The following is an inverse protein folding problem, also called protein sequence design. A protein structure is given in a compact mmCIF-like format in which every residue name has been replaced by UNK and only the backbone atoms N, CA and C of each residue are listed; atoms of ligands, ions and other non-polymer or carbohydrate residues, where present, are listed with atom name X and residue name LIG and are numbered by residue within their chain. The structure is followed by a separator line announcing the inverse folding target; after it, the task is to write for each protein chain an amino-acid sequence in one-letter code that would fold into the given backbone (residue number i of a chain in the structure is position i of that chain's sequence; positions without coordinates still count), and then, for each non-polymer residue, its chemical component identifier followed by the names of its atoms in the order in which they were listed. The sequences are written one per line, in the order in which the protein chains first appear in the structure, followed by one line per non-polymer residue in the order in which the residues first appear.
data_IF_813753493020
#
_entry.id   IF_813753493020
#
_cell.length_a   1.000
_cell.length_b   1.000
_cell.length_c   1.000
_cell.angle_alpha   90.00
_cell.angle_beta   90.00
_cell.angle_gamma   90.00
#
_symmetry.space_group_name_H-M   'P 1'
#
loop_
_entity.id
_entity.type
_entity.pdbx_description
1 polymer ?
#
# COMPACT_ATOMS: atom_id res chain seq x y z
N UNK A 1 6.08 -59.72 20.88
CA UNK A 1 5.92 -58.85 20.08
C UNK A 1 4.93 -57.92 20.19
N UNK A 2 5.18 -57.37 21.15
CA UNK A 2 3.67 -56.01 21.17
C UNK A 2 4.01 -54.73 19.90
N UNK A 3 3.06 -54.09 19.71
CA UNK A 3 3.83 -53.30 18.67
C UNK A 3 2.86 -52.39 19.11
N UNK A 4 3.55 -51.20 19.92
CA UNK A 4 2.36 -50.15 21.54
C UNK A 4 1.62 -49.00 20.37
N UNK A 5 0.42 -48.99 20.53
CA UNK A 5 -0.49 -48.66 19.90
C UNK A 5 0.12 -46.78 19.91
N UNK A 6 0.28 -46.31 21.33
CA UNK A 6 0.46 -45.14 21.67
C UNK A 6 1.54 -44.51 21.39
N UNK A 7 2.37 -44.46 19.83
CA UNK A 7 3.32 -44.59 19.04
C UNK A 7 3.04 -43.62 18.36
N UNK A 8 1.64 -43.71 17.71
CA UNK A 8 1.04 -42.70 16.47
C UNK A 8 0.87 -41.76 16.77
N UNK A 9 0.15 -41.40 18.27
CA UNK A 9 -0.81 -40.67 18.88
C UNK A 9 0.43 -39.06 18.87
N UNK A 10 1.00 -39.63 19.90
CA UNK A 10 2.03 -38.42 19.79
C UNK A 10 2.85 -37.52 18.66
N UNK A 11 3.27 -38.59 18.01
CA UNK A 11 4.32 -38.07 16.55
C UNK A 11 2.87 -37.22 15.92
N UNK A 12 1.96 -37.46 16.18
CA UNK A 12 0.70 -36.69 15.23
C UNK A 12 0.65 -34.93 16.17
N UNK A 13 0.63 -35.14 17.23
CA UNK A 13 0.50 -33.83 17.91
C UNK A 13 1.51 -33.53 18.01
N UNK A 14 2.79 -33.87 17.60
CA UNK A 14 4.30 -32.85 17.91
C UNK A 14 4.71 -32.71 16.40
N UNK A 15 4.03 -33.35 15.64
CA UNK A 15 4.19 -32.76 14.01
C UNK A 15 2.69 -31.17 13.70
N UNK A 16 1.66 -31.40 14.52
CA UNK A 16 1.07 -30.32 13.98
C UNK A 16 1.06 -29.38 15.04
N UNK A 17 1.94 -29.45 16.62
CA UNK A 17 2.48 -28.40 17.20
C UNK A 17 3.43 -27.75 16.17
N UNK A 18 4.39 -28.61 15.63
CA UNK A 18 5.47 -28.19 15.15
C UNK A 18 5.05 -27.12 13.37
N UNK A 19 4.11 -27.86 13.10
CA UNK A 19 3.23 -27.03 11.57
C UNK A 19 2.70 -25.92 12.00
N UNK A 20 2.23 -26.02 13.38
CA UNK A 20 1.52 -24.69 13.96
C UNK A 20 2.56 -23.33 13.98
N UNK A 21 3.67 -23.97 14.74
CA UNK A 21 4.64 -22.90 14.93
C UNK A 21 5.37 -22.16 13.62
N UNK A 22 5.47 -23.46 12.33
CA UNK A 22 6.11 -22.73 11.42
C UNK A 22 5.05 -22.35 10.55
N UNK A 23 4.00 -22.19 10.44
CA UNK A 23 2.98 -20.92 10.16
C UNK A 23 2.73 -19.60 11.27
N UNK A 24 2.91 -19.98 12.62
CA UNK A 24 2.66 -18.65 13.01
C UNK A 24 4.05 -17.88 13.37
N UNK A 25 5.21 -18.19 12.30
CA UNK A 25 6.89 -17.39 12.54
C UNK A 25 6.46 -15.90 12.31
N UNK A 26 6.27 -15.23 13.20
CA UNK A 26 6.20 -13.38 13.79
C UNK A 26 7.36 -12.71 12.93
N UNK A 27 7.01 -12.45 11.97
CA UNK A 27 8.33 -11.43 10.86
C UNK A 27 8.10 -9.95 11.66
N UNK A 28 8.84 -9.77 12.50
CA UNK A 28 8.93 -8.97 13.97
C UNK A 28 9.43 -8.10 12.40
N UNK A 29 9.62 -7.24 11.92
CA UNK A 29 10.15 -6.11 11.46
C UNK A 29 11.38 -5.25 12.48
N UNK A 30 11.97 -5.93 13.45
CA UNK A 30 12.77 -4.98 14.00
C UNK A 30 13.78 -3.88 13.74
N UNK A 31 14.08 -3.67 12.54
CA UNK A 31 15.09 -3.02 11.47
C UNK A 31 14.70 -1.70 10.98
N UNK A 32 13.32 -1.64 10.80
CA UNK A 32 12.35 -0.53 10.05
C UNK A 32 13.09 1.07 11.02
N UNK A 33 13.42 2.16 10.48
CA UNK A 33 13.68 3.10 11.29
C UNK A 33 12.63 3.97 11.24
N UNK A 34 12.36 4.13 12.34
CA UNK A 34 10.66 5.13 12.70
C UNK A 34 11.58 6.48 13.31
N UNK A 35 12.23 7.14 13.63
CA UNK A 35 12.84 7.90 13.96
C UNK A 35 13.41 8.77 12.51
N UNK A 36 13.91 8.37 11.55
CA UNK A 36 13.95 9.02 10.61
C UNK A 36 12.67 8.47 9.35
N UNK A 37 11.52 8.15 9.40
CA UNK A 37 10.47 7.95 8.45
C UNK A 37 10.53 8.81 7.70
N UNK A 38 9.86 9.24 6.50
CA UNK A 38 9.53 10.11 5.52
C UNK A 38 7.97 9.90 5.53
N UNK A 39 7.83 10.91 5.73
CA UNK A 39 6.04 11.78 6.14
C UNK A 39 5.76 12.46 4.75
N UNK A 40 4.78 12.01 4.28
CA UNK A 40 3.79 12.84 3.42
C UNK A 40 2.63 13.15 3.64
N UNK A 41 2.16 14.27 3.38
CA UNK A 41 0.87 14.65 3.85
C UNK A 41 0.05 15.38 2.56
N UNK A 42 -1.04 15.61 2.80
CA UNK A 42 -2.37 15.48 1.22
C UNK A 42 -3.45 16.37 1.80
N UNK A 43 -4.52 16.49 1.64
CA UNK A 43 -5.51 17.58 1.27
C UNK A 43 -5.96 17.05 2.28
N UNK A 44 -6.77 17.39 3.49
CA UNK A 44 -7.69 17.21 4.79
C UNK A 44 -8.63 16.58 4.13
N UNK A 45 -9.49 15.65 4.38
CA UNK A 45 -10.32 14.61 3.97
C UNK A 45 -10.33 14.39 2.76
N UNK A 46 -9.32 14.00 1.97
CA UNK A 46 -9.31 13.43 0.56
C UNK A 46 -9.20 12.01 1.05
N UNK A 47 -8.98 11.88 2.08
CA UNK A 47 -8.44 10.05 2.18
C UNK A 47 -7.46 10.05 1.71
N UNK A 48 -6.43 10.76 1.58
CA UNK A 48 -5.08 10.89 1.29
C UNK A 48 -4.33 9.73 1.76
N UNK A 49 -3.46 8.39 1.24
CA UNK A 49 -3.30 7.20 1.78
C UNK A 49 -3.89 6.27 1.92
N UNK A 50 -5.06 6.43 1.57
CA UNK A 50 -6.12 5.59 0.89
C UNK A 50 -5.36 4.01 0.56
N UNK A 51 -4.54 4.29 -0.30
CA UNK A 51 -3.87 3.01 -1.28
C UNK A 51 -2.20 3.80 -0.93
N UNK A 52 -1.31 2.92 -1.37
CA UNK A 52 -0.48 3.37 -1.11
C UNK A 52 0.49 2.16 -2.19
N UNK A 53 1.80 2.72 -3.27
CA UNK A 53 2.94 1.76 -3.89
C UNK A 53 3.70 2.45 -3.71
N UNK A 54 4.89 1.77 -3.86
CA UNK A 54 6.04 2.17 -4.17
C UNK A 54 6.72 1.75 -5.90
N UNK A 55 6.82 3.08 -6.29
CA UNK A 55 7.10 3.12 -7.90
C UNK A 55 8.76 3.20 -8.62
N UNK A 56 9.33 3.12 -9.48
CA UNK A 56 10.72 2.98 -9.75
C UNK A 56 10.32 3.31 -11.22
N UNK A 57 10.13 4.69 -11.53
CA UNK A 57 10.54 5.01 -13.05
C UNK A 57 11.87 5.17 -13.70
N UNK A 58 11.84 4.75 -14.59
CA UNK A 58 13.23 4.15 -15.69
C UNK A 58 13.34 5.41 -16.63
N UNK A 59 12.54 6.19 -17.25
CA UNK A 59 12.64 7.44 -18.52
C UNK A 59 11.60 8.49 -17.79
N UNK A 60 12.20 10.19 -18.13
CA UNK A 60 13.70 10.13 -19.04
C UNK A 60 15.39 10.10 -18.23
N UNK A 61 14.75 9.35 -16.84
CA UNK A 61 15.53 9.31 -15.69
C UNK A 61 15.17 8.06 -14.65
N UNK A 62 16.16 7.44 -14.03
CA UNK A 62 15.70 7.21 -12.74
C UNK A 62 14.87 7.32 -11.72
N UNK A 63 14.20 7.68 -11.07
CA UNK A 63 13.14 7.99 -10.10
C UNK A 63 12.61 7.09 -9.08
N UNK A 64 12.49 7.21 -8.34
CA UNK A 64 11.91 6.73 -7.05
C UNK A 64 10.73 7.40 -6.54
N UNK A 65 9.76 6.63 -6.86
CA UNK A 65 8.17 7.42 -6.29
C UNK A 65 7.62 6.95 -4.99
N UNK A 66 7.03 7.33 -4.41
CA UNK A 66 5.55 7.00 -3.81
C UNK A 66 4.54 7.75 -4.05
N UNK A 67 3.78 6.45 -4.73
CA UNK A 67 2.14 6.80 -5.44
C UNK A 67 1.07 6.24 -3.92
N UNK A 68 0.60 7.92 -4.36
CA UNK A 68 -0.53 7.90 -2.85
C UNK A 68 -2.24 8.33 -3.60
N UNK A 69 -2.95 7.20 -3.52
CA UNK A 69 -4.23 7.36 -3.74
C UNK A 69 -5.67 7.50 -2.93
N UNK A 70 -6.02 9.08 -3.18
CA UNK A 70 -6.87 9.84 -2.48
C UNK A 70 -8.67 10.10 -2.99
N UNK A 71 -9.05 8.59 -3.26
CA UNK A 71 -10.66 8.49 -3.18
C UNK A 71 -11.39 9.91 -3.38
N UNK A 72 -11.20 10.57 -1.92
CA UNK A 72 -12.14 11.98 -1.71
C UNK A 72 -11.55 12.73 -2.07
N UNK A 73 -10.70 12.78 -3.35
CA UNK A 73 -10.10 14.47 -3.45
C UNK A 73 -10.95 15.20 -4.61
N UNK A 74 -10.84 15.85 -4.68
CA UNK A 74 -11.75 16.99 -5.20
C UNK A 74 -11.75 16.69 -6.83
N UNK A 75 -12.61 17.37 -7.76
CA UNK A 75 -12.41 17.03 -9.22
C UNK A 75 -11.22 18.21 -9.56
N UNK A 76 -10.77 17.39 -10.94
CA UNK A 76 -10.18 18.33 -11.89
C UNK A 76 -11.12 19.40 -12.61
N UNK A 77 -10.76 20.47 -12.98
CA UNK A 77 -11.63 21.00 -13.54
C UNK A 77 -12.36 20.87 -15.12
N UNK A 78 -13.60 20.79 -15.68
CA UNK A 78 -14.17 19.93 -16.56
C UNK A 78 -14.51 18.75 -16.08
N UNK A 79 -14.44 18.07 -14.79
CA UNK A 79 -15.41 17.01 -14.65
C UNK A 79 -17.07 17.29 -14.01
N UNK A 80 -17.94 16.18 -14.06
CA UNK A 80 -19.03 15.95 -13.61
C UNK A 80 -19.06 16.28 -12.21
N UNK A 81 -18.26 15.37 -11.60
CA UNK A 81 -18.66 14.78 -10.32
C UNK A 81 -17.42 16.09 -9.12
N UNK A 82 -18.45 16.00 -8.21
CA UNK A 82 -17.12 17.27 -7.72
C UNK A 82 -16.18 16.52 -6.40
N UNK A 83 -16.21 14.83 -6.09
CA UNK A 83 -15.18 14.64 -6.14
C UNK A 83 -14.72 12.88 -6.63
N UNK A 84 -14.16 13.08 -7.76
CA UNK A 84 -13.91 11.87 -8.66
C UNK A 84 -11.97 11.17 -8.10
N UNK A 85 -12.06 11.34 -6.77
CA UNK A 85 -10.71 10.96 -6.20
C UNK A 85 -9.25 11.72 -7.06
N UNK A 86 -7.95 10.91 -6.51
CA UNK A 86 -7.29 11.51 -7.21
C UNK A 86 -5.90 10.15 -7.03
N UNK A 87 -4.80 10.27 -7.90
CA UNK A 87 -3.79 10.09 -7.94
C UNK A 87 -2.91 10.59 -7.35
N UNK A 88 -1.70 10.77 -6.59
CA UNK A 88 -0.79 11.86 -6.11
C UNK A 88 0.87 11.13 -6.16
N UNK A 89 1.65 11.21 -6.87
CA UNK A 89 3.31 11.16 -7.16
C UNK A 89 3.59 11.84 -5.97
N UNK A 90 4.75 11.53 -5.08
CA UNK A 90 5.49 12.16 -3.90
C UNK A 90 6.87 11.80 -4.21
N UNK A 91 7.79 12.64 -4.37
CA UNK A 91 9.03 11.85 -4.36
C UNK A 91 9.47 11.72 -3.00
N UNK A 92 10.74 10.80 -2.57
CA UNK A 92 11.24 10.17 -1.66
C UNK A 92 12.39 11.25 -1.10
N UNK A 93 12.07 12.60 -0.75
CA UNK A 93 12.20 13.17 0.08
C UNK A 93 12.00 13.92 1.65
N UNK A 94 12.84 14.66 2.11
CA UNK A 94 12.51 14.89 3.86
C UNK A 94 10.91 16.02 3.50
N UNK A 95 10.83 16.62 2.52
CA UNK A 95 9.69 17.62 1.98
C UNK A 95 8.10 16.83 2.51
N UNK A 96 7.38 17.33 3.39
CA UNK A 96 6.57 16.60 3.62
C UNK A 96 5.21 16.83 2.40
N UNK A 97 4.97 18.11 1.94
CA UNK A 97 4.49 18.57 1.51
C UNK A 97 4.02 18.26 -0.56
N UNK A 98 5.49 17.60 -0.91
CA UNK A 98 6.00 18.10 -2.26
C UNK A 98 5.41 16.79 -2.99
N UNK A 99 4.17 16.38 -2.73
CA UNK A 99 3.27 15.41 -3.73
C UNK A 99 2.02 16.54 -4.47
N UNK A 100 2.58 15.14 -5.79
CA UNK A 100 1.50 16.78 -6.60
C UNK A 100 0.69 15.20 -7.39
N UNK A 101 -0.43 15.90 -8.13
CA UNK A 101 -1.80 14.98 -8.52
C UNK A 101 -1.21 14.41 -10.02
N UNK A 102 -1.18 13.08 -10.47
CA UNK A 102 -0.61 12.64 -10.98
C UNK A 102 -1.82 13.21 -12.37
N UNK A 103 -1.65 13.59 -13.39
CA UNK A 103 -2.33 14.29 -14.35
C UNK A 103 -3.23 12.52 -15.38
N UNK A 104 -3.64 11.75 -15.05
CA UNK A 104 -4.87 10.87 -15.28
C UNK A 104 -6.12 11.50 -16.30
N UNK A 105 -7.01 11.88 -15.82
CA UNK A 105 -8.40 12.34 -16.15
C UNK A 105 -8.26 13.85 -17.08
N UNK A 106 -7.14 14.63 -17.09
CA UNK A 106 -7.54 15.54 -17.84
C UNK A 106 -7.72 15.55 -18.85
N UNK A 107 -9.02 16.25 -19.75
CA UNK A 107 -9.63 16.25 -20.83
C UNK A 107 -10.73 14.94 -20.75
N UNK A 108 -11.13 14.63 -19.75
CA UNK A 108 -12.58 13.82 -19.72
C UNK A 108 -13.00 13.98 -20.39
N UNK A 109 -13.56 13.66 -21.28
CA UNK A 109 -15.15 13.85 -22.20
C UNK A 109 -16.01 13.11 -21.11
N UNK A 110 -17.32 14.47 -20.93
CA UNK A 110 -18.01 15.10 -19.66
C UNK A 110 -19.26 13.92 -20.27
N UNK A 111 -19.46 13.50 -21.01
CA UNK A 111 -20.57 13.19 -22.23
C UNK A 111 -20.42 11.67 -22.07
N UNK A 112 -19.30 11.03 -21.35
CA UNK A 112 -18.60 9.85 -21.38
C UNK A 112 -18.61 9.32 -20.00
N UNK A 113 -18.03 10.42 -19.29
CA UNK A 113 -17.89 10.26 -17.73
C UNK A 113 -18.75 9.32 -17.18
N UNK A 114 -18.65 8.36 -16.23
CA UNK A 114 -19.10 7.14 -15.09
C UNK A 114 -19.58 7.56 -13.85
N UNK A 115 -18.87 7.81 -13.23
CA UNK A 115 -18.81 9.01 -12.12
C UNK A 115 -19.42 10.12 -11.92
#
# INVERSE_FOLDING_TARGET
RSRDPWGASWICYLLGSLLVELLFSRAVAFNLDVMGALRKEGEPGSLFGFSVALHRQLQPGPQSWLLVGAPQALALPGQQANRTGGLFACPLSLEETDCYRVDIDQGADVQKESK
#
